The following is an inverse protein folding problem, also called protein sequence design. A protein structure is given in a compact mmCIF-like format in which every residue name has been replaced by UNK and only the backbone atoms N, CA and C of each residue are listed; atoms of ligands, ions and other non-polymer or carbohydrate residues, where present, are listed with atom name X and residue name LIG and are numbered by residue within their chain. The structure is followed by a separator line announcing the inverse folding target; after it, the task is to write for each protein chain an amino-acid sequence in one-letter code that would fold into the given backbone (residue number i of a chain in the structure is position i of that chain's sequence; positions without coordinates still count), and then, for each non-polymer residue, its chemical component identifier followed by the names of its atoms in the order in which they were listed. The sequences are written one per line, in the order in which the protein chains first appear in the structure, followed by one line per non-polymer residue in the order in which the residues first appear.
data_IF_024242022374
#
_entry.id   IF_024242022374
#
_cell.length_a   1.000
_cell.length_b   1.000
_cell.length_c   1.000
_cell.angle_alpha   90.00
_cell.angle_beta   90.00
_cell.angle_gamma   90.00
#
_symmetry.space_group_name_H-M   'P 1'
#
loop_
_entity.id
_entity.type
_entity.pdbx_description
1 polymer ?
#
# COMPACT_ATOMS: atom_id res chain seq x y z
N UNK A 1 13.61 -2.05 -5.06
CA UNK A 1 12.22 -2.40 -4.34
C UNK A 1 12.09 -3.63 -5.23
N UNK A 2 12.08 -3.49 -6.51
CA UNK A 2 12.16 -5.18 -7.06
C UNK A 2 13.35 -5.37 -7.70
N UNK A 3 14.78 -5.23 -7.67
CA UNK A 3 15.90 -5.18 -8.08
C UNK A 3 15.83 -7.37 -7.59
N UNK A 4 16.33 -7.61 -8.69
CA UNK A 4 16.15 -9.47 -9.41
C UNK A 4 15.00 -10.21 -9.31
N UNK A 5 13.75 -9.17 -9.36
CA UNK A 5 12.22 -9.49 -9.59
C UNK A 5 12.03 -9.36 -11.24
N UNK A 6 11.52 -10.50 -11.54
CA UNK A 6 11.36 -11.15 -13.30
C UNK A 6 10.27 -10.82 -13.32
N UNK A 7 9.22 -9.46 -13.62
CA UNK A 7 8.10 -9.11 -14.26
C UNK A 7 7.83 -9.71 -16.05
N UNK A 8 6.44 -10.49 -16.04
CA UNK A 8 5.84 -10.88 -17.05
C UNK A 8 4.74 -9.71 -17.24
N UNK A 9 4.67 -9.23 -18.21
CA UNK A 9 3.47 -8.25 -18.72
C UNK A 9 2.71 -9.16 -20.04
N UNK A 10 1.58 -9.68 -19.90
CA UNK A 10 0.82 -9.80 -21.10
C UNK A 10 0.07 -9.07 -21.52
N UNK A 11 -0.02 -8.46 -22.90
CA UNK A 11 -0.43 -7.30 -23.42
C UNK A 11 -1.55 -7.74 -24.64
N UNK A 12 -2.95 -7.47 -24.03
CA UNK A 12 -3.71 -8.19 -25.45
C UNK A 12 -4.23 -7.42 -26.41
N UNK A 13 -5.25 -8.02 -27.24
CA UNK A 13 -5.79 -6.50 -27.95
C UNK A 13 -7.02 -5.56 -27.14
N UNK A 14 -6.56 -4.41 -27.03
CA UNK A 14 -7.26 -3.34 -26.70
C UNK A 14 -6.51 -2.44 -26.51
N UNK A 15 -7.80 -1.01 -26.70
CA UNK A 15 -7.17 0.30 -26.42
C UNK A 15 -6.58 0.12 -25.71
N UNK A 16 -6.54 -0.05 -24.33
CA UNK A 16 -5.99 0.15 -23.19
C UNK A 16 -4.25 -0.46 -22.82
N UNK A 17 -4.18 -0.90 -24.26
CA UNK A 17 -2.26 -1.56 -24.37
C UNK A 17 -1.70 -0.55 -24.20
N UNK A 18 -1.98 0.84 -24.54
CA UNK A 18 -0.77 2.03 -24.31
C UNK A 18 -0.37 2.69 -23.26
N UNK A 19 -1.56 1.93 -22.28
CA UNK A 19 -1.13 2.80 -20.79
C UNK A 19 -0.21 1.43 -20.17
N UNK A 20 0.23 0.30 -21.06
CA UNK A 20 0.81 -1.04 -20.41
C UNK A 20 2.56 -0.27 -20.50
N UNK A 21 2.64 0.58 -21.31
CA UNK A 21 3.87 1.09 -21.94
C UNK A 21 4.43 1.91 -20.44
N UNK A 22 3.65 3.00 -19.67
CA UNK A 22 4.13 3.56 -18.63
C UNK A 22 3.94 2.33 -17.30
N UNK A 23 3.41 1.45 -17.11
CA UNK A 23 3.92 0.74 -16.44
C UNK A 23 5.16 -0.37 -16.32
N UNK A 24 5.24 -0.11 -17.76
CA UNK A 24 6.41 -1.25 -18.12
C UNK A 24 7.61 -0.55 -17.65
N UNK A 25 7.53 1.16 -18.15
CA UNK A 25 8.69 2.08 -17.39
C UNK A 25 8.42 2.39 -16.01
N UNK A 26 7.46 1.90 -15.42
CA UNK A 26 7.51 2.16 -13.99
C UNK A 26 8.15 1.28 -12.78
N UNK A 27 7.93 0.02 -13.74
CA UNK A 27 8.73 -1.42 -13.20
C UNK A 27 9.90 -1.37 -13.37
N UNK A 28 10.72 -0.57 -14.53
CA UNK A 28 12.15 -0.53 -14.83
C UNK A 28 12.52 0.35 -13.94
N UNK A 29 11.93 1.41 -13.67
CA UNK A 29 12.26 2.46 -12.61
C UNK A 29 12.33 1.64 -11.28
N UNK A 30 12.00 0.43 -11.06
CA UNK A 30 11.83 -0.06 -9.34
C UNK A 30 12.83 -1.37 -9.74
N UNK A 31 13.70 -1.34 -11.00
CA UNK A 31 15.19 -2.53 -10.97
C UNK A 31 14.23 -4.02 -11.38
N UNK A 32 13.08 -3.95 -11.98
CA UNK A 32 12.70 -5.71 -12.22
C UNK A 32 13.09 -5.52 -13.51
N UNK A 33 13.34 -6.82 -13.44
CA UNK A 33 13.52 -7.70 -14.84
C UNK A 33 12.07 -7.52 -15.81
N UNK A 34 11.79 -6.75 -16.71
CA UNK A 34 10.46 -6.67 -17.33
C UNK A 34 10.51 -7.21 -18.36
N UNK A 35 9.75 -8.19 -18.52
CA UNK A 35 9.24 -8.81 -20.22
C UNK A 35 8.21 -8.82 -20.22
N UNK A 36 7.68 -8.44 -21.65
CA UNK A 36 6.26 -8.34 -22.38
C UNK A 36 6.42 -9.32 -23.46
N UNK A 37 5.22 -10.13 -23.12
CA UNK A 37 4.58 -10.55 -24.21
C UNK A 37 2.96 -9.98 -24.96
N UNK A 38 3.13 -9.77 -26.06
CA UNK A 38 1.94 -9.39 -27.00
C UNK A 38 1.19 -10.54 -27.58
N UNK A 39 -0.46 -10.19 -27.37
CA UNK A 39 -0.56 -11.23 -28.97
C UNK A 39 -0.72 -10.26 -29.93
N UNK A 40 -1.14 -11.34 -31.19
CA UNK A 40 -0.98 -10.67 -32.46
C UNK A 40 -1.92 -9.52 -33.17
N UNK A 41 -3.38 -9.73 -32.23
CA UNK A 41 -3.94 -8.08 -31.81
C UNK A 41 -3.34 -7.37 -31.09
N UNK A 42 -2.31 -7.00 -30.00
CA UNK A 42 -1.86 -6.32 -29.16
C UNK A 42 -1.51 -5.05 -30.44
N UNK A 43 -0.35 -5.79 -31.22
CA UNK A 43 -0.13 -5.00 -31.91
C UNK A 43 -0.62 -4.07 -32.96
N UNK A 44 -2.04 -4.15 -32.96
CA UNK A 44 -2.78 -3.35 -33.73
C UNK A 44 -2.66 -1.75 -33.37
N UNK A 45 -2.72 -1.88 -31.73
CA UNK A 45 -2.77 -0.46 -30.64
C UNK A 45 -1.58 -0.25 -30.24
N UNK A 46 -0.15 -0.80 -30.19
CA UNK A 46 1.03 -0.61 -29.53
C UNK A 46 2.02 -1.51 -30.90
N UNK A 47 3.32 -1.22 -30.90
CA UNK A 47 4.22 -1.26 -31.28
C UNK A 47 4.89 -1.83 -30.15
N UNK A 48 5.50 -3.35 -30.90
CA UNK A 48 6.35 -3.88 -29.60
C UNK A 48 7.70 -2.97 -29.38
N UNK A 49 8.68 -2.99 -30.80
CA UNK A 49 9.42 -1.81 -30.33
C UNK A 49 8.98 -0.65 -28.97
N UNK A 50 8.32 -0.29 -28.91
CA UNK A 50 8.25 0.53 -27.76
C UNK A 50 8.53 -0.26 -26.48
N UNK A 51 8.22 -1.29 -25.97
CA UNK A 51 8.56 -1.93 -24.58
C UNK A 51 9.63 -2.85 -24.82
N UNK A 52 10.37 -3.03 -25.88
CA UNK A 52 11.95 -3.30 -26.37
C UNK A 52 12.45 -2.11 -26.06
N UNK A 53 12.54 -0.74 -26.11
CA UNK A 53 12.93 0.14 -25.78
C UNK A 53 12.91 0.67 -24.20
N UNK A 54 11.47 0.35 -24.04
CA UNK A 54 11.78 1.22 -22.45
C UNK A 54 12.05 -0.04 -21.66
N UNK A 55 12.36 -1.51 -21.93
CA UNK A 55 12.51 -2.84 -20.94
C UNK A 55 13.76 -2.74 -21.21
N UNK A 56 14.64 -2.87 -22.58
CA UNK A 56 15.61 -3.62 -23.32
C UNK A 56 15.65 -5.04 -23.28
N UNK A 57 14.71 -5.45 -23.55
CA UNK A 57 14.34 -7.26 -23.39
C UNK A 57 13.73 -7.53 -24.86
N UNK A 58 13.62 -8.59 -25.35
CA UNK A 58 12.96 -8.40 -26.96
C UNK A 58 11.59 -8.73 -26.43
N UNK A 59 10.48 -7.89 -26.89
CA UNK A 59 8.90 -8.39 -26.96
C UNK A 59 8.23 -9.46 -27.57
N UNK A 60 8.01 -10.50 -27.07
CA UNK A 60 7.48 -11.85 -27.51
C UNK A 60 6.02 -11.71 -28.26
N UNK A 61 5.87 -11.86 -29.39
CA UNK A 61 4.93 -12.20 -29.77
C UNK A 61 4.52 -13.27 -31.00
N UNK A 62 5.49 -13.67 -31.58
CA UNK A 62 5.10 -14.91 -32.14
C UNK A 62 5.86 -16.51 -31.08
N UNK A 63 5.06 -17.48 -31.43
CA UNK A 63 5.50 -18.45 -30.45
C UNK A 63 6.59 -19.29 -30.94
N UNK A 64 6.89 -19.14 -33.03
CA UNK A 64 7.62 -19.67 -33.69
C UNK A 64 8.71 -18.78 -34.59
N UNK A 65 9.23 -17.80 -33.78
CA UNK A 65 10.18 -17.16 -34.58
C UNK A 65 11.40 -17.37 -34.34
N UNK A 66 12.28 -17.36 -35.50
CA UNK A 66 13.04 -18.63 -35.39
C UNK A 66 14.61 -17.90 -35.57
N UNK A 67 14.62 -16.31 -35.07
CA UNK A 67 15.94 -15.99 -35.02
C UNK A 67 16.00 -16.06 -32.96
N UNK A 68 15.71 -17.25 -32.89
CA UNK A 68 15.90 -17.35 -31.05
C UNK A 68 17.08 -18.58 -30.97
N UNK A 69 17.27 -18.24 -29.73
CA UNK A 69 18.60 -19.10 -29.17
C UNK A 69 17.73 -20.18 -28.57
N UNK A 70 18.30 -21.59 -28.71
CA UNK A 70 18.11 -23.02 -28.44
C UNK A 70 16.81 -23.29 -26.79
N UNK A 71 16.25 -22.21 -26.63
CA UNK A 71 15.82 -22.61 -25.64
C UNK A 71 13.72 -21.80 -25.81
N UNK A 72 13.19 -22.75 -25.27
CA UNK A 72 11.71 -23.16 -25.64
C UNK A 72 11.06 -21.24 -24.24
N UNK A 73 11.28 -20.64 -25.67
CA UNK A 73 11.47 -18.93 -24.80
C UNK A 73 10.41 -19.00 -23.71
N UNK A 74 9.15 -19.63 -24.11
CA UNK A 74 7.67 -19.65 -22.99
C UNK A 74 8.03 -20.44 -22.22
N UNK A 75 8.79 -21.39 -21.77
CA UNK A 75 9.00 -22.56 -20.81
C UNK A 75 9.72 -21.91 -19.94
N UNK A 76 11.09 -20.57 -20.57
CA UNK A 76 12.14 -20.62 -19.85
C UNK A 76 11.84 -19.14 -19.27
N UNK A 77 10.67 -18.36 -19.89
CA UNK A 77 10.00 -17.27 -19.27
C UNK A 77 9.12 -18.07 -18.25
N UNK A 78 7.83 -18.70 -18.33
CA UNK A 78 7.40 -18.86 -17.08
C UNK A 78 7.70 -19.59 -15.86
N UNK A 79 9.07 -19.72 -15.90
CA UNK A 79 9.96 -20.63 -15.14
C UNK A 79 10.46 -19.69 -14.07
N UNK A 80 11.12 -18.55 -14.75
CA UNK A 80 11.76 -17.20 -14.39
C UNK A 80 10.50 -16.21 -13.59
N UNK A 81 9.75 -16.46 -14.31
CA UNK A 81 8.71 -15.14 -13.88
C UNK A 81 8.63 -15.56 -11.97
N UNK A 82 8.89 -14.01 -11.39
CA UNK A 82 8.05 -13.75 -10.29
C UNK A 82 6.46 -13.81 -9.85
N UNK A 83 5.90 -13.03 -11.09
CA UNK A 83 4.55 -12.89 -11.40
C UNK A 83 4.15 -12.93 -13.21
N UNK A 84 3.51 -12.90 -13.00
CA UNK A 84 2.26 -12.76 -14.25
C UNK A 84 1.01 -11.60 -13.98
N UNK A 85 1.28 -10.66 -15.17
CA UNK A 85 0.17 -10.05 -15.60
C UNK A 85 -0.39 -9.44 -16.87
N UNK A 86 -1.44 -10.24 -17.17
CA UNK A 86 -2.76 -10.01 -18.03
C UNK A 86 -3.24 -8.33 -17.86
N UNK A 87 -2.49 -7.33 -18.57
CA UNK A 87 -3.22 -6.14 -18.86
C UNK A 87 -3.11 -5.53 -19.95
N UNK A 88 -3.81 -5.02 -20.83
CA UNK A 88 -5.05 -4.85 -20.91
C UNK A 88 -5.55 -6.78 -21.05
N UNK A 89 -6.26 -7.55 -20.39
CA UNK A 89 -7.44 -8.54 -20.70
C UNK A 89 -8.27 -8.73 -21.18
N UNK A 90 -8.52 -8.83 -22.95
CA UNK A 90 -9.93 -8.98 -23.59
C UNK A 90 -10.34 -10.58 -23.21
N UNK A 91 -11.72 -10.16 -23.41
CA UNK A 91 -12.94 -11.29 -23.18
C UNK A 91 -12.02 -12.82 -24.04
N UNK A 92 -11.64 -12.45 -25.29
CA UNK A 92 -11.20 -13.74 -25.64
C UNK A 92 -9.67 -14.07 -24.97
N UNK A 93 -8.57 -13.73 -24.68
CA UNK A 93 -7.66 -13.88 -23.95
C UNK A 93 -8.36 -14.50 -22.64
N UNK A 94 -9.22 -13.89 -21.64
CA UNK A 94 -9.76 -14.59 -20.59
C UNK A 94 -10.91 -15.68 -20.80
N UNK A 95 -11.56 -16.04 -22.23
CA UNK A 95 -11.85 -17.32 -22.36
C UNK A 95 -10.76 -18.27 -22.79
N UNK A 96 -9.87 -18.22 -23.01
CA UNK A 96 -8.59 -18.99 -24.01
C UNK A 96 -8.15 -19.74 -22.39
N UNK A 97 -7.83 -18.97 -21.34
CA UNK A 97 -6.89 -18.86 -20.12
C UNK A 97 -7.91 -19.70 -19.46
N UNK A 98 -9.23 -19.69 -19.44
CA UNK A 98 -9.98 -20.14 -18.34
C UNK A 98 -10.24 -21.92 -19.12
N UNK A 99 -10.27 -22.02 -20.24
CA UNK A 99 -10.41 -23.27 -20.75
C UNK A 99 -9.36 -23.72 -21.42
N UNK A 100 -8.22 -23.13 -20.70
CA UNK A 100 -6.91 -24.18 -21.02
C UNK A 100 -6.18 -23.90 -22.87
N UNK A 101 -6.32 -23.21 -23.38
CA UNK A 101 -5.90 -23.01 -24.69
C UNK A 101 -4.87 -21.92 -24.96
N UNK A 102 -4.26 -23.10 -25.97
CA UNK A 102 -2.60 -22.55 -26.07
C UNK A 102 -2.29 -22.37 -27.20
N UNK A 103 -2.92 -21.53 -27.90
CA UNK A 103 -2.78 -21.20 -29.44
C UNK A 103 -1.82 -19.67 -29.92
N UNK A 104 -1.00 -19.05 -29.11
CA UNK A 104 -0.47 -18.30 -29.30
C UNK A 104 0.97 -18.15 -28.41
N UNK A 105 1.91 -17.06 -28.17
CA UNK A 105 2.82 -16.74 -27.01
C UNK A 105 2.34 -16.95 -25.86
N UNK A 106 1.48 -15.88 -25.65
CA UNK A 106 0.86 -15.99 -24.29
C UNK A 106 0.60 -16.66 -23.48
N UNK A 107 -0.85 -17.48 -23.88
CA UNK A 107 -1.45 -18.72 -23.36
C UNK A 107 -0.93 -20.15 -22.76
N UNK A 108 0.49 -20.36 -24.17
CA UNK A 108 1.20 -21.84 -23.19
C UNK A 108 1.95 -21.03 -22.32
N UNK A 109 2.77 -20.11 -22.42
CA UNK A 109 3.76 -18.98 -21.41
C UNK A 109 2.96 -18.92 -20.10
N UNK A 110 1.45 -18.41 -19.81
CA UNK A 110 1.22 -18.48 -18.80
C UNK A 110 0.32 -19.67 -17.94
N UNK A 111 -0.20 -21.03 -18.93
CA UNK A 111 -0.34 -21.99 -18.63
C UNK A 111 1.07 -22.86 -17.77
N UNK A 112 2.18 -22.78 -18.25
CA UNK A 112 3.33 -23.42 -17.74
C UNK A 112 4.10 -22.17 -16.56
N UNK A 113 3.22 -20.86 -16.01
CA UNK A 113 3.97 -19.98 -15.33
C UNK A 113 3.47 -20.88 -13.96
N UNK A 114 4.17 -20.69 -12.95
CA UNK A 114 3.93 -21.32 -11.39
C UNK A 114 3.58 -20.15 -10.33
N UNK A 115 4.38 -19.24 -10.71
CA UNK A 115 4.23 -17.65 -10.04
C UNK A 115 2.37 -17.01 -9.89
N UNK A 116 1.87 -16.24 -8.98
CA UNK A 116 1.12 -15.39 -9.02
C UNK A 116 0.69 -14.86 -10.14
N UNK A 117 -0.74 -14.49 -10.49
CA UNK A 117 -1.20 -14.66 -11.89
C UNK A 117 -1.92 -13.51 -11.43
N UNK A 118 -2.37 -12.02 -12.23
CA UNK A 118 -2.84 -11.29 -12.06
C UNK A 118 -3.77 -10.85 -13.49
N UNK A 119 -4.61 -10.72 -13.55
CA UNK A 119 -5.59 -10.39 -14.91
C UNK A 119 -6.33 -8.85 -14.55
N UNK A 120 -6.19 -8.05 -15.35
CA UNK A 120 -6.92 -6.96 -15.44
C UNK A 120 -7.77 -6.84 -16.89
N UNK A 121 -9.07 -7.06 -16.82
CA UNK A 121 -10.11 -7.05 -17.66
C UNK A 121 -9.88 -5.58 -18.11
N UNK A 122 -10.46 -5.36 -19.53
CA UNK A 122 -10.66 -4.18 -20.59
C UNK A 122 -11.73 -4.80 -21.34
N UNK A 123 -12.64 -4.39 -21.80
CA UNK A 123 -13.89 -4.24 -22.81
C UNK A 123 -15.24 -3.48 -22.74
N UNK A 124 -15.69 -3.73 -24.04
CA UNK A 124 -16.89 -3.05 -23.24
C UNK A 124 -17.47 -3.36 -22.41
N UNK A 125 -18.35 -2.61 -21.33
CA UNK A 125 -19.59 -2.78 -20.70
C UNK A 125 -20.30 -4.05 -20.71
N UNK A 126 -21.34 -4.21 -21.90
CA UNK A 126 -22.05 -5.69 -22.16
C UNK A 126 -20.98 -6.70 -22.37
N UNK A 127 -19.59 -6.65 -23.07
CA UNK A 127 -19.04 -7.77 -22.95
C UNK A 127 -18.75 -7.81 -21.64
N UNK A 128 -18.23 -7.47 -20.68
CA UNK A 128 -18.10 -7.66 -18.99
C UNK A 128 -19.14 -7.75 -18.36
N UNK A 129 -19.93 -7.52 -18.62
CA UNK A 129 -21.47 -8.23 -17.84
C UNK A 129 -21.99 -9.41 -18.40
N UNK A 130 -21.55 -9.74 -19.54
CA UNK A 130 -22.08 -10.82 -20.15
C UNK A 130 -21.79 -12.30 -19.41
N UNK A 131 -22.64 -13.10 -19.15
CA UNK A 131 -22.61 -14.08 -17.85
C UNK A 131 -21.14 -14.67 -18.98
N UNK A 132 -21.50 -15.10 -19.40
CA UNK A 132 -19.81 -16.61 -20.38
C UNK A 132 -18.79 -15.45 -20.16
N UNK A 133 -18.73 -14.32 -20.22
CA UNK A 133 -17.27 -13.43 -19.46
C UNK A 133 -17.31 -13.84 -18.54
N UNK A 134 -17.94 -13.22 -17.18
CA UNK A 134 -18.20 -13.17 -15.70
C UNK A 134 -18.04 -15.02 -15.35
N UNK A 135 -18.64 -15.77 -16.02
CA UNK A 135 -18.11 -17.36 -15.24
C UNK A 135 -16.61 -17.69 -16.04
N UNK A 136 -16.22 -17.38 -17.07
CA UNK A 136 -14.55 -17.43 -17.58
C UNK A 136 -13.91 -16.96 -16.28
N UNK A 137 -14.73 -15.43 -15.87
CA UNK A 137 -13.31 -14.49 -14.83
C UNK A 137 -13.55 -15.50 -13.48
N UNK A 138 -14.69 -15.93 -12.66
CA UNK A 138 -14.86 -17.19 -11.90
C UNK A 138 -14.15 -18.31 -12.20
N UNK A 139 -13.92 -18.85 -13.03
CA UNK A 139 -13.11 -20.47 -13.43
C UNK A 139 -11.84 -19.73 -13.15
N UNK A 140 -10.81 -18.51 -13.66
CA UNK A 140 -9.92 -17.88 -13.44
C UNK A 140 -9.56 -17.96 -11.90
N UNK A 141 -10.61 -17.66 -11.60
CA UNK A 141 -10.32 -17.13 -10.14
C UNK A 141 -10.23 -18.45 -8.80
N UNK A 142 -11.23 -19.19 -9.14
CA UNK A 142 -11.08 -20.73 -8.77
C UNK A 142 -9.89 -21.21 -8.96
N UNK A 143 -9.10 -21.37 -10.13
CA UNK A 143 -7.91 -21.95 -10.26
C UNK A 143 -6.95 -20.72 -9.67
N UNK A 144 -6.75 -19.96 -9.07
CA UNK A 144 -5.95 -19.18 -8.43
C UNK A 144 -5.36 -17.41 -8.95
N UNK A 145 -5.87 -17.18 -10.33
CA UNK A 145 -5.84 -16.16 -10.25
C UNK A 145 -6.31 -14.77 -9.61
N UNK A 146 -5.90 -13.90 -9.57
CA UNK A 146 -6.25 -13.04 -9.48
C UNK A 146 -6.85 -11.81 -10.18
N UNK A 147 -8.56 -12.09 -10.01
CA UNK A 147 -8.59 -10.52 -11.09
C UNK A 147 -8.97 -8.97 -10.38
N UNK A 148 -7.70 -8.21 -11.08
CA UNK A 148 -8.22 -6.85 -10.69
C UNK A 148 -9.20 -6.50 -11.37
N UNK A 149 -10.25 -5.52 -10.95
CA UNK A 149 -11.85 -5.17 -11.27
C UNK A 149 -11.40 -4.10 -12.09
N UNK A 150 -12.10 -4.18 -13.12
CA UNK A 150 -12.25 -2.91 -13.91
C UNK A 150 -12.81 -1.90 -13.04
N UNK A 151 -11.78 -0.32 -13.49
CA UNK A 151 -13.10 0.59 -12.94
C UNK A 151 -14.08 1.13 -14.17
N UNK A 152 -14.85 1.80 -13.37
CA UNK A 152 -16.32 2.21 -13.91
C UNK A 152 -15.51 3.99 -14.26
N UNK A 153 -16.38 3.83 -15.49
CA UNK A 153 -16.22 5.50 -16.08
C UNK A 153 -16.68 5.41 -17.50
N UNK A 154 -16.33 6.57 -18.59
CA UNK A 154 -16.37 6.59 -19.96
C UNK A 154 -15.48 5.63 -20.68
N UNK A 155 -15.88 5.21 -21.36
CA UNK A 155 -14.90 4.43 -22.24
C UNK A 155 -15.13 4.85 -23.60
N UNK A 156 -14.12 4.17 -24.68
CA UNK A 156 -13.34 4.87 -25.89
C UNK A 156 -14.80 4.24 -26.86
N UNK A 157 -15.99 3.73 -26.57
CA UNK A 157 -16.81 2.90 -27.62
C UNK A 157 -17.76 4.11 -27.18
N UNK A 158 -17.91 5.28 -26.23
CA UNK A 158 -19.05 6.27 -26.26
C UNK A 158 -20.14 6.06 -24.87
N UNK A 159 -19.64 4.54 -23.96
CA UNK A 159 -20.35 4.04 -23.16
C UNK A 159 -20.07 4.65 -21.70
N UNK A 160 -20.63 4.24 -20.49
CA UNK A 160 -20.45 4.39 -19.19
C UNK A 160 -20.86 3.41 -18.68
N UNK A 161 -19.92 2.67 -18.05
CA UNK A 161 -20.29 1.49 -17.56
C UNK A 161 -18.49 1.14 -16.73
N UNK A 162 -18.69 -0.66 -16.30
CA UNK A 162 -17.40 -1.27 -16.04
C UNK A 162 -17.00 -1.90 -17.32
N UNK A 163 -15.82 -1.89 -17.15
CA UNK A 163 -14.31 -3.01 -18.11
C UNK A 163 -13.65 -2.27 -18.71
N UNK A 164 -12.99 -0.42 -17.47
CA UNK A 164 -12.02 0.42 -18.01
C UNK A 164 -11.04 -0.57 -17.29
N UNK A 165 -9.71 -0.43 -18.27
CA UNK A 165 -8.88 -1.23 -17.48
C UNK A 165 -8.23 -0.17 -16.39
N UNK A 166 -8.08 -0.18 -15.11
CA UNK A 166 -7.93 0.70 -13.71
C UNK A 166 -6.42 1.33 -14.53
N UNK A 167 -5.89 2.77 -14.24
CA UNK A 167 -4.46 3.00 -14.26
C UNK A 167 -3.76 2.74 -13.62
N UNK A 168 -2.35 2.15 -14.57
CA UNK A 168 -1.13 2.06 -14.02
C UNK A 168 -0.14 1.81 -13.35
N UNK A 169 -0.93 2.94 -12.37
CA UNK A 169 -0.75 2.86 -10.47
C UNK A 169 -1.42 2.16 -9.49
N UNK A 170 -2.63 1.76 -10.08
CA UNK A 170 -3.04 1.04 -9.54
C UNK A 170 -2.35 -0.53 -9.83
N UNK A 171 -2.41 -0.68 -10.92
CA UNK A 171 -1.96 -2.32 -11.60
C UNK A 171 -0.64 -2.40 -11.20
N UNK A 172 0.54 -1.10 -10.81
CA UNK A 172 1.59 -1.19 -9.91
C UNK A 172 1.49 -1.54 -8.56
N UNK A 173 0.34 -1.26 -8.06
CA UNK A 173 0.11 -1.34 -6.31
C UNK A 173 0.02 -2.98 -6.54
N UNK A 174 -0.87 -3.70 -7.54
CA UNK A 174 -0.96 -4.93 -6.75
C UNK A 174 -0.01 -5.90 -6.71
N UNK A 175 1.20 -5.40 -8.22
CA UNK A 175 2.42 -6.01 -8.24
C UNK A 175 3.24 -6.02 -7.11
N UNK A 176 3.31 -4.83 -6.48
CA UNK A 176 4.22 -4.31 -5.27
C UNK A 176 3.56 -5.32 -3.97
N UNK A 177 2.62 -5.51 -4.05
CA UNK A 177 1.31 -6.04 -2.98
C UNK A 177 1.96 -7.62 -2.97
N UNK A 178 2.16 -7.61 -4.10
CA UNK A 178 2.55 -9.74 -4.44
C UNK A 178 4.11 -9.59 -4.31
N UNK A 179 4.55 -9.37 -5.02
CA UNK A 179 6.31 -9.65 -4.98
C UNK A 179 7.30 -8.82 -4.19
N UNK A 180 7.31 -7.38 -3.81
CA UNK A 180 7.46 -6.49 -3.42
C UNK A 180 8.32 -6.74 -2.31
N UNK A 181 7.88 -7.88 -1.26
CA UNK A 181 8.11 -8.00 0.03
C UNK A 181 8.07 -9.48 0.62
N UNK A 182 8.74 -10.23 0.83
CA UNK A 182 8.36 -11.66 1.65
C UNK A 182 7.06 -11.13 3.03
N UNK A 183 6.44 -12.67 2.54
CA UNK A 183 5.31 -12.78 3.26
C UNK A 183 4.95 -12.89 4.43
N UNK A 184 6.29 -12.25 5.27
CA UNK A 184 6.33 -12.53 6.85
C UNK A 184 5.83 -12.48 7.63
N UNK A 185 4.71 -11.31 7.39
CA UNK A 185 3.99 -10.61 8.37
C UNK A 185 2.28 -11.40 7.59
N UNK A 186 2.21 -12.71 6.93
CA UNK A 186 1.24 -13.26 6.77
C UNK A 186 0.29 -13.97 7.87
N UNK A 187 -0.88 -13.45 8.14
CA UNK A 187 -1.75 -13.60 9.12
C UNK A 187 -1.55 -12.65 10.33
N UNK A 188 -0.81 -11.46 10.26
CA UNK A 188 -0.60 -11.10 11.61
C UNK A 188 -1.82 -10.09 10.92
N UNK A 189 -2.49 -9.29 12.17
CA UNK A 189 -3.46 -7.99 12.30
C UNK A 189 -2.79 -7.00 12.69
N UNK A 190 -2.48 -5.77 12.10
CA UNK A 190 -1.93 -4.84 12.50
C UNK A 190 -2.52 -3.64 12.38
N UNK A 191 -3.20 -2.79 13.77
CA UNK A 191 -3.77 -1.56 13.95
C UNK A 191 -2.30 -0.36 14.04
N UNK A 192 -2.67 0.51 13.19
CA UNK A 192 -2.06 1.24 13.13
C UNK A 192 -2.43 3.10 13.11
N UNK A 193 -2.29 4.26 14.08
CA UNK A 193 -2.51 4.86 14.00
C UNK A 193 -2.02 6.10 13.44
N UNK A 194 -2.61 7.29 12.54
CA UNK A 194 -1.80 8.11 12.06
C UNK A 194 -2.41 9.54 11.35
N UNK A 195 -1.59 10.32 11.04
CA UNK A 195 -1.92 12.04 11.16
C UNK A 195 -2.09 12.95 11.91
N UNK A 196 -2.80 13.91 12.36
CA UNK A 196 -2.87 14.30 13.40
C UNK A 196 -4.12 14.61 13.72
N UNK A 197 -4.81 15.00 15.26
CA UNK A 197 -6.07 15.02 15.36
C UNK A 197 -6.53 16.56 15.40
N UNK A 198 -7.58 17.26 15.48
CA UNK A 198 -7.89 18.39 14.69
C UNK A 198 -9.45 18.43 16.19
N UNK A 199 -9.25 19.40 16.98
CA UNK A 199 -9.88 20.05 18.35
C UNK A 199 -10.82 21.16 17.87
N UNK A 200 -11.63 20.78 17.76
CA UNK A 200 -12.83 22.11 17.74
C UNK A 200 -12.46 23.48 18.82
N UNK A 201 -12.30 24.34 18.16
CA UNK A 201 -12.69 25.80 18.66
C UNK A 201 -14.04 26.28 18.98
N UNK A 202 -14.82 26.08 17.27
CA UNK A 202 -15.70 26.17 16.67
C UNK A 202 -15.73 25.78 15.72
N UNK A 203 -17.33 25.52 14.52
CA UNK A 203 -17.14 25.23 13.11
C UNK A 203 -16.64 25.15 12.35
N UNK A 204 -15.64 26.59 12.57
CA UNK A 204 -14.30 27.30 11.65
C UNK A 204 -13.08 26.87 12.12
N UNK A 205 -12.78 26.85 13.46
CA UNK A 205 -11.62 26.91 14.23
C UNK A 205 -11.26 25.69 15.14
N UNK A 206 -10.23 25.09 14.97
CA UNK A 206 -9.43 24.23 15.37
C UNK A 206 -8.25 24.11 16.12
N UNK A 207 -7.28 23.46 16.71
CA UNK A 207 -6.52 23.15 17.45
C UNK A 207 -5.59 21.88 16.62
N UNK A 208 -4.52 21.94 16.43
CA UNK A 208 -3.86 20.59 15.78
C UNK A 208 -2.65 20.53 15.34
N UNK A 209 -2.37 19.44 15.23
CA UNK A 209 -0.53 19.27 15.45
C UNK A 209 0.40 19.26 13.41
N UNK A 210 1.29 19.86 13.38
CA UNK A 210 1.59 19.56 12.04
C UNK A 210 2.12 18.38 11.27
N UNK A 211 1.50 17.23 11.72
CA UNK A 211 1.97 15.89 11.29
C UNK A 211 0.93 15.68 10.44
N UNK A 212 1.41 15.21 9.14
CA UNK A 212 1.08 15.01 8.05
C UNK A 212 0.50 13.37 7.44
N UNK A 213 0.82 12.90 8.60
CA UNK A 213 0.75 10.99 8.19
C UNK A 213 1.62 10.27 7.53
N UNK A 214 2.75 10.93 6.75
CA UNK A 214 3.33 10.03 5.85
C UNK A 214 3.78 8.77 7.07
N UNK A 215 4.44 8.96 7.96
CA UNK A 215 5.41 7.52 9.09
C UNK A 215 4.43 6.85 9.23
N UNK A 216 2.89 6.78 9.11
CA UNK A 216 2.08 6.07 9.88
C UNK A 216 1.36 5.49 8.36
N UNK A 217 1.56 6.07 7.68
CA UNK A 217 1.23 5.78 6.22
C UNK A 217 2.13 4.67 5.54
N UNK A 218 3.39 4.90 5.71
CA UNK A 218 4.70 4.26 5.77
C UNK A 218 4.51 3.17 5.68
N UNK A 219 4.29 2.95 7.36
CA UNK A 219 4.10 1.76 8.15
C UNK A 219 3.36 0.85 7.35
N UNK A 220 2.00 1.58 7.57
CA UNK A 220 0.83 0.71 6.50
C UNK A 220 1.36 0.22 5.71
N UNK A 221 1.45 0.62 4.49
CA UNK A 221 1.77 0.36 3.45
C UNK A 221 2.96 -0.77 3.46
N UNK A 222 4.02 -1.10 4.39
CA UNK A 222 5.24 -1.47 4.41
C UNK A 222 4.46 -3.17 4.89
N UNK A 223 3.68 -2.95 6.23
CA UNK A 223 2.73 -4.10 6.65
C UNK A 223 1.99 -5.08 5.75
N UNK A 224 1.46 -4.17 4.69
CA UNK A 224 0.37 -4.59 3.74
C UNK A 224 0.97 -5.68 2.88
N UNK A 225 2.35 -4.69 2.46
CA UNK A 225 3.28 -5.57 1.65
C UNK A 225 4.02 -6.88 2.00
N UNK A 226 4.26 -6.91 3.43
CA UNK A 226 4.69 -8.06 4.27
C UNK A 226 3.56 -9.06 4.49
N UNK A 227 2.43 -9.02 3.78
CA UNK A 227 1.39 -9.70 4.35
C UNK A 227 0.45 -9.65 5.19
N UNK A 228 0.43 -8.45 6.06
CA UNK A 228 -0.12 -8.37 6.98
C UNK A 228 -1.75 -7.69 6.77
N UNK A 229 -2.75 -7.93 7.60
CA UNK A 229 -4.14 -7.57 7.34
C UNK A 229 -3.64 -5.86 7.97
N UNK A 230 -3.97 -4.64 7.85
CA UNK A 230 -3.81 -3.81 8.39
C UNK A 230 -5.36 -2.61 8.17
N UNK A 231 -5.29 -2.80 9.57
CA UNK A 231 -6.27 -1.18 10.20
C UNK A 231 -5.69 0.22 10.09
N UNK A 232 -5.93 1.12 9.38
CA UNK A 232 -5.41 2.51 9.50
C UNK A 232 -6.43 3.21 10.48
N UNK A 233 -6.35 3.98 11.65
CA UNK A 233 -7.03 4.67 11.87
C UNK A 233 -6.57 6.08 11.64
N UNK A 234 -7.11 7.24 11.11
CA UNK A 234 -6.40 8.10 10.75
C UNK A 234 -7.00 9.83 10.80
N UNK A 235 -6.60 10.26 11.07
CA UNK A 235 -6.69 11.41 11.20
C UNK A 235 -6.71 12.30 10.08
N UNK A 236 -7.20 13.54 9.77
CA UNK A 236 -7.22 14.36 8.74
C UNK A 236 -5.78 14.56 8.13
N UNK A 237 -5.70 14.10 6.70
CA UNK A 237 -4.66 14.60 6.26
C UNK A 237 -4.36 14.62 4.38
N UNK A 238 -4.06 15.40 3.84
CA UNK A 238 -3.88 15.16 2.27
C UNK A 238 -3.41 13.95 1.17
N UNK A 239 -2.87 12.90 1.81
CA UNK A 239 -2.40 12.09 1.15
C UNK A 239 -3.34 10.78 1.26
N UNK A 240 -2.93 10.49 0.02
CA UNK A 240 -4.35 8.93 0.30
C UNK A 240 -4.11 8.03 0.77
N UNK A 241 -4.29 7.37 1.41
CA UNK A 241 -4.62 6.08 1.97
C UNK A 241 -3.94 4.88 1.42
N UNK A 242 -3.02 4.12 1.82
CA UNK A 242 -2.46 2.61 1.25
C UNK A 242 -3.49 1.94 0.49
N UNK A 243 -3.47 1.59 -0.92
CA UNK A 243 -4.30 0.15 -1.27
C UNK A 243 -4.42 -0.82 -0.39
N UNK A 244 -5.93 -1.73 -0.36
CA UNK A 244 -5.84 -2.98 0.17
C UNK A 244 -5.69 -2.60 1.96
N UNK A 245 -5.57 -1.48 2.35
CA UNK A 245 -5.76 -1.48 3.76
C UNK A 245 -7.50 -0.76 4.57
N UNK A 246 -7.85 -1.60 5.34
CA UNK A 246 -8.66 -1.53 5.85
C UNK A 246 -8.91 0.66 6.71
N UNK A 247 -9.30 1.42 5.98
CA UNK A 247 -8.75 2.93 6.72
C UNK A 247 -10.45 3.22 7.38
N UNK A 248 -10.19 3.61 8.25
CA UNK A 248 -11.11 4.55 9.44
C UNK A 248 -10.60 5.97 10.00
N UNK A 249 -11.15 6.43 8.77
CA UNK A 249 -10.89 8.20 9.21
C UNK A 249 -11.39 8.56 10.41
N UNK A 250 -11.04 9.61 11.36
CA UNK A 250 -11.95 10.05 12.42
C UNK A 250 -11.38 11.91 12.45
N UNK A 251 -11.64 12.50 13.34
CA UNK A 251 -11.33 13.96 13.42
C UNK A 251 -10.71 13.97 14.72
N UNK A 252 -10.96 14.15 15.59
CA UNK A 252 -10.71 14.37 17.05
C UNK A 252 -9.68 12.92 17.96
N UNK A 253 -8.98 13.50 19.05
CA UNK A 253 -8.91 12.40 19.63
C UNK A 253 -9.58 12.00 20.43
N UNK A 254 -10.71 12.23 20.68
CA UNK A 254 -11.92 11.29 21.38
C UNK A 254 -12.38 10.21 20.25
N UNK A 255 -12.45 10.88 19.08
CA UNK A 255 -12.88 9.58 17.87
C UNK A 255 -11.75 8.90 17.59
N UNK A 256 -10.78 9.04 17.33
CA UNK A 256 -9.31 8.45 17.71
C UNK A 256 -9.47 7.17 18.94
N UNK A 257 -9.72 7.41 20.09
CA UNK A 257 -9.62 6.75 21.26
C UNK A 257 -10.59 5.68 21.05
N UNK A 258 -12.02 5.88 20.82
CA UNK A 258 -13.05 5.10 20.57
C UNK A 258 -12.68 4.18 19.26
N UNK A 259 -12.09 4.80 18.16
CA UNK A 259 -11.78 3.94 17.29
C UNK A 259 -11.03 2.76 17.67
N UNK A 260 -9.85 3.24 18.17
CA UNK A 260 -8.67 2.23 18.47
C UNK A 260 -9.34 1.48 19.56
N UNK A 261 -9.73 1.69 20.75
CA UNK A 261 -10.59 0.60 21.23
C UNK A 261 -11.83 0.04 21.02
N UNK A 262 -12.10 0.14 19.79
CA UNK A 262 -12.99 -0.85 19.29
C UNK A 262 -12.34 -2.04 18.58
N UNK A 263 -11.24 -1.48 18.20
CA UNK A 263 -10.58 -2.61 17.22
C UNK A 263 -8.95 -3.15 17.60
N UNK A 264 -8.93 -2.70 18.97
CA UNK A 264 -7.27 -2.96 19.63
C UNK A 264 -7.02 -4.56 19.69
N UNK A 265 -8.74 -5.14 20.28
CA UNK A 265 -8.75 -6.56 20.71
C UNK A 265 -7.98 -7.82 20.07
N UNK A 266 -8.24 -7.54 18.68
CA UNK A 266 -7.97 -8.16 17.72
C UNK A 266 -7.08 -7.95 16.83
N UNK A 267 -5.90 -7.21 17.34
CA UNK A 267 -4.58 -7.09 16.47
C UNK A 267 -3.85 -7.84 17.28
N UNK A 268 -2.62 -8.35 16.45
CA UNK A 268 -0.95 -8.76 16.79
C UNK A 268 -0.23 -7.69 17.24
N UNK A 269 -0.37 -6.63 16.66
CA UNK A 269 0.09 -5.56 16.79
C UNK A 269 -0.38 -3.88 16.37
N UNK A 270 -0.03 -3.55 17.22
CA UNK A 270 -0.56 -1.77 17.64
C UNK A 270 0.63 -1.12 17.37
N UNK A 271 0.21 -0.13 16.68
CA UNK A 271 1.80 1.09 16.49
C UNK A 271 1.13 2.22 16.78
N UNK A 272 1.01 2.57 17.46
CA UNK A 272 0.67 4.29 17.71
C UNK A 272 1.70 5.70 17.35
N UNK A 273 1.32 6.05 16.21
CA UNK A 273 1.99 7.10 15.27
C UNK A 273 1.72 8.09 15.32
N UNK A 274 0.31 8.15 15.23
CA UNK A 274 -0.66 9.58 15.36
C UNK A 274 -0.05 10.58 15.92
N UNK A 275 -0.31 11.59 15.19
CA UNK A 275 -0.08 13.24 16.76
C UNK A 275 -1.26 13.61 17.63
N UNK A 276 -1.56 12.41 18.08
CA UNK A 276 -2.81 13.33 18.94
C UNK A 276 -2.54 14.72 20.19
N UNK A 277 -4.03 15.20 19.93
CA UNK A 277 -3.79 16.56 20.79
C UNK A 277 -3.73 15.97 22.53
N UNK A 278 -2.80 16.54 23.15
CA UNK A 278 -2.84 16.58 24.65
C UNK A 278 -3.79 17.40 25.60
N UNK A 279 -4.59 18.11 25.11
CA UNK A 279 -5.34 19.18 25.13
C UNK A 279 -6.53 19.41 23.91
N UNK A 280 -7.25 19.66 24.33
CA UNK A 280 -9.04 20.37 23.68
C UNK A 280 -9.34 21.38 24.50
N UNK A 281 -10.25 22.07 23.44
CA UNK A 281 -10.98 23.38 24.02
C UNK A 281 -12.09 22.62 25.17
N UNK A 282 -12.12 22.95 26.25
CA UNK A 282 -13.17 22.48 27.42
C UNK A 282 -14.31 22.70 27.04
N UNK A 283 -14.77 24.07 26.30
CA UNK A 283 -15.93 24.32 25.71
C UNK A 283 -15.56 24.78 24.36
N UNK A 284 -16.07 24.22 23.59
CA UNK A 284 -16.08 23.87 22.15
C UNK A 284 -17.54 24.76 21.61
N UNK A 285 -17.33 26.03 21.27
CA UNK A 285 -18.32 26.90 20.59
C UNK A 285 -19.34 26.01 19.50
N UNK A 286 -21.19 26.14 19.44
CA UNK A 286 -21.50 25.37 18.58
C UNK A 286 -21.57 26.54 17.48
N UNK A 287 -21.51 27.62 18.07
CA UNK A 287 -21.58 28.67 16.31
C UNK A 287 -19.81 29.48 16.25
N UNK A 288 -19.69 29.81 15.27
CA UNK A 288 -18.38 31.27 15.00
C UNK A 288 -18.24 32.06 15.84
N UNK A 289 -17.16 31.97 17.03
CA UNK A 289 -17.17 32.48 17.96
C UNK A 289 -17.01 34.40 17.24
N UNK A 290 -17.26 35.64 17.54
CA UNK A 290 -17.30 36.42 16.98
C UNK A 290 -16.22 37.23 17.62
N UNK A 291 -15.11 38.01 16.70
CA UNK A 291 -14.29 39.09 17.33
C UNK A 291 -14.53 39.88 18.03
N UNK A 292 -13.99 39.65 19.38
CA UNK A 292 -14.59 41.04 20.66
C UNK A 292 -13.32 41.63 20.75
N UNK A 293 -13.39 42.89 21.04
CA UNK A 293 -12.10 43.89 21.69
C UNK A 293 -11.83 43.46 22.47
N UNK A 294 -10.27 43.41 22.39
CA UNK A 294 -9.74 42.64 23.37
C UNK A 294 -9.03 41.25 23.08
N UNK A 295 -7.98 41.21 24.26
CA UNK A 295 -7.40 39.65 24.52
C UNK A 295 -8.54 38.47 24.67
N UNK A 296 -8.54 37.94 23.80
CA UNK A 296 -9.21 35.91 24.27
C UNK A 296 -8.67 35.12 24.94
N UNK A 297 -8.81 34.13 26.20
CA UNK A 297 -7.87 33.09 26.60
C UNK A 297 -9.66 31.97 25.98
N UNK A 298 -8.46 30.48 25.60
CA UNK A 298 -9.37 29.66 25.54
C UNK A 298 -8.64 28.55 26.64
N UNK A 299 -9.77 27.97 27.22
CA UNK A 299 -9.72 26.88 28.63
C UNK A 299 -9.20 25.94 27.55
N UNK A 300 -8.68 24.93 28.41
CA UNK A 300 -8.27 23.92 27.88
C UNK A 300 -8.30 22.69 28.59
N UNK A 301 -8.93 21.56 28.83
CA UNK A 301 -9.20 20.29 28.95
C UNK A 301 -7.64 19.00 28.62
N UNK A 302 -7.39 18.32 29.51
CA UNK A 302 -6.76 16.86 28.53
C UNK A 302 -7.34 15.70 28.19
N UNK A 303 -7.03 15.70 27.13
CA UNK A 303 -7.70 14.15 26.64
C UNK A 303 -7.31 13.16 26.99
N UNK A 304 -7.61 12.10 26.27
CA UNK A 304 -7.28 10.33 27.12
C UNK A 304 -5.83 10.18 26.53
N UNK A 305 -5.51 9.43 26.96
CA UNK A 305 -4.18 8.67 26.44
C UNK A 305 -4.10 7.76 26.38
N UNK A 306 -4.44 7.64 24.67
CA UNK A 306 -4.68 6.28 24.32
C UNK A 306 -3.08 5.22 24.64
N UNK A 307 -1.81 5.67 24.10
CA UNK A 307 -1.07 4.57 24.88
C UNK A 307 -1.01 4.44 26.06
N UNK A 308 -1.67 5.27 27.04
CA UNK A 308 -1.53 4.51 28.18
C UNK A 308 -2.76 3.71 28.66
N UNK A 309 -3.79 3.76 28.06
CA UNK A 309 -5.00 2.66 27.70
C UNK A 309 -4.37 1.07 27.02
N UNK A 310 -4.08 1.33 26.31
CA UNK A 310 -3.33 0.16 25.54
C UNK A 310 -2.31 -0.26 26.29
N UNK A 311 -1.56 -0.12 26.64
CA UNK A 311 -0.69 -0.66 27.53
C UNK A 311 -1.08 -1.03 29.16
N UNK A 312 -2.56 -1.03 29.13
CA UNK A 312 -3.09 -0.98 30.52
C UNK A 312 -4.14 -2.21 30.18
N UNK A 313 -4.61 -2.27 28.72
CA UNK A 313 -5.33 -3.27 28.22
C UNK A 313 -4.87 -4.23 27.26
N UNK A 314 -3.19 -4.38 27.34
CA UNK A 314 -2.97 -5.11 26.48
C UNK A 314 -3.14 -6.66 27.09
N UNK A 315 -3.45 -7.53 25.39
CA UNK A 315 -3.53 -8.99 26.11
C UNK A 315 -2.28 -9.78 25.75
N UNK A 316 -1.95 -11.16 26.13
CA UNK A 316 -0.81 -11.73 26.17
C UNK A 316 -0.56 -12.01 24.49
N UNK A 317 0.57 -12.03 24.32
CA UNK A 317 0.66 -12.34 22.31
C UNK A 317 0.62 -10.71 21.75
N UNK A 318 0.03 -9.29 21.75
CA UNK A 318 0.07 -8.49 21.65
C UNK A 318 1.82 -7.87 21.70
N UNK A 319 1.56 -7.09 20.78
CA UNK A 319 3.07 -6.01 20.26
C UNK A 319 2.46 -4.73 20.41
N UNK A 320 2.84 -3.83 21.18
CA UNK A 320 2.36 -2.45 20.85
C UNK A 320 3.79 -1.89 20.90
N UNK A 321 3.81 -0.59 20.13
CA UNK A 321 4.96 0.53 19.58
C UNK A 321 4.01 1.37 19.80
N UNK A 322 4.76 2.51 20.25
CA UNK A 322 4.60 4.25 20.51
C UNK A 322 5.43 4.96 19.68
N UNK A 323 4.85 6.31 19.40
CA UNK A 323 6.10 6.87 19.06
C UNK A 323 6.60 8.18 20.20
N UNK A 324 7.65 8.63 20.13
CA UNK A 324 7.41 9.82 21.13
C UNK A 324 8.25 11.31 20.27
N UNK A 325 8.28 11.98 20.42
CA UNK A 325 9.14 13.42 20.21
C UNK A 325 9.49 13.96 21.16
N UNK A 326 10.77 14.35 21.39
CA UNK A 326 11.80 14.73 22.44
C UNK A 326 12.15 16.02 22.06
N UNK A 327 12.31 16.80 22.93
CA UNK A 327 13.45 18.05 22.18
C UNK A 327 14.79 17.44 23.20
N UNK A 328 14.44 17.26 24.66
CA UNK A 328 15.53 17.33 25.75
C UNK A 328 15.55 15.76 26.21
N UNK A 329 17.00 15.37 26.68
CA UNK A 329 16.75 14.24 26.92
C UNK A 329 16.16 12.87 26.44
N UNK A 330 16.51 13.29 25.26
CA UNK A 330 14.79 11.84 24.51
C UNK A 330 15.51 10.89 24.67
N UNK A 331 16.39 9.96 25.35
CA UNK A 331 16.69 8.86 24.90
C UNK A 331 15.90 7.85 26.90
N UNK A 332 16.11 9.15 27.71
CA UNK A 332 16.14 8.82 28.93
C UNK A 332 14.20 8.98 28.98
N UNK A 333 13.71 10.15 28.64
CA UNK A 333 12.18 10.44 28.55
C UNK A 333 11.30 9.24 27.69
N UNK A 334 12.06 9.01 26.26
CA UNK A 334 11.41 7.95 26.15
C UNK A 334 11.43 6.53 26.74
N UNK A 335 12.60 6.24 27.22
CA UNK A 335 12.78 4.88 28.07
C UNK A 335 11.97 5.18 29.14
N UNK A 336 11.36 5.50 30.44
CA UNK A 336 10.60 6.05 31.14
C UNK A 336 9.22 6.06 30.68
N UNK A 337 8.84 6.74 29.25
CA UNK A 337 7.52 6.22 28.71
C UNK A 337 7.03 5.04 28.30
N UNK A 338 8.25 3.99 27.99
CA UNK A 338 7.84 2.86 27.37
C UNK A 338 7.55 1.97 28.79
N UNK A 339 8.24 2.44 30.05
CA UNK A 339 8.10 1.47 31.35
C UNK A 339 6.93 1.95 31.84
N UNK A 340 6.26 2.85 32.05
CA UNK A 340 5.62 4.41 32.55
C UNK A 340 4.04 3.64 31.20
N UNK A 341 4.30 3.20 30.34
CA UNK A 341 2.78 3.55 29.51
C UNK A 341 2.69 1.43 29.16
N UNK A 342 3.77 0.56 29.71
CA UNK A 342 3.92 -0.36 29.54
C UNK A 342 3.58 -1.05 28.16
N UNK A 343 4.77 -0.65 27.53
CA UNK A 343 4.80 -0.91 25.80
C UNK A 343 5.62 -1.77 25.26
N UNK A 344 5.88 -2.65 24.17
CA UNK A 344 6.92 -3.40 23.91
C UNK A 344 8.27 -2.87 23.14
N UNK A 345 7.72 -1.39 22.48
CA UNK A 345 8.59 -0.45 21.48
C UNK A 345 8.54 0.97 21.62
N UNK A 346 9.21 1.90 21.85
CA UNK A 346 9.13 3.23 21.89
C UNK A 346 10.22 3.30 20.60
N UNK A 347 9.79 4.00 19.31
CA UNK A 347 9.97 4.83 18.15
C UNK A 347 10.35 6.66 18.72
N UNK A 348 12.14 6.91 18.91
CA UNK A 348 12.24 8.19 19.25
C UNK A 348 12.39 9.10 17.91
N UNK A 349 11.43 9.98 17.62
CA UNK A 349 12.10 10.97 16.77
C UNK A 349 13.04 11.86 17.42
N UNK A 350 14.50 12.31 16.53
CA UNK A 350 15.25 13.15 16.89
C UNK A 350 14.59 14.25 15.71
N UNK A 351 14.44 15.68 16.83
CA UNK A 351 13.91 16.33 16.00
C UNK A 351 15.15 17.80 15.56
N UNK A 352 16.10 17.53 16.09
CA UNK A 352 17.14 18.19 15.99
C UNK A 352 18.37 18.28 14.56
N UNK A 353 18.16 16.86 14.20
CA UNK A 353 18.52 16.88 12.80
C UNK A 353 17.73 17.65 11.55
N UNK A 354 18.36 18.25 10.85
CA UNK A 354 18.14 18.50 10.13
C UNK A 354 17.65 17.57 9.13
N UNK A 355 16.71 18.05 8.13
CA UNK A 355 15.85 16.75 7.27
C UNK A 355 15.01 15.52 8.23
N UNK A 356 15.30 15.76 9.55
CA UNK A 356 14.14 14.95 10.47
C UNK A 356 12.71 15.63 10.79
N UNK A 357 11.72 14.72 10.81
CA UNK A 357 10.36 15.49 11.28
C UNK A 357 9.18 15.46 10.81
N UNK A 358 8.49 16.12 11.12
CA UNK A 358 6.72 16.40 10.37
C UNK A 358 7.00 17.03 8.95
N UNK A 359 6.50 16.65 8.11
CA UNK A 359 6.48 17.16 6.58
C UNK A 359 7.52 16.40 6.06
N UNK A 360 8.35 16.40 6.01
CA UNK A 360 9.69 16.16 5.31
C UNK A 360 9.44 14.02 4.52
N UNK A 361 10.51 13.90 3.82
CA UNK A 361 10.34 12.70 3.28
C UNK A 361 11.13 11.83 4.13
N UNK A 362 12.26 12.13 4.58
CA UNK A 362 13.28 11.57 5.74
C UNK A 362 13.47 11.53 7.13
N UNK A 363 13.67 10.65 8.02
CA UNK A 363 13.71 11.10 9.57
C UNK A 363 14.97 9.93 9.78
N UNK A 364 15.18 10.60 11.02
CA UNK A 364 16.18 9.94 12.33
C UNK A 364 15.41 9.62 13.35
N UNK A 365 15.63 8.16 13.64
CA UNK A 365 14.74 7.54 15.02
C UNK A 365 15.50 6.85 15.83
N UNK A 366 15.36 6.47 16.99
CA UNK A 366 15.86 5.51 17.57
C UNK A 366 14.65 4.57 17.98
N UNK A 367 15.25 3.32 18.23
CA UNK A 367 14.02 2.37 18.40
C UNK A 367 14.40 1.88 19.51
N UNK A 368 13.72 1.63 20.56
CA UNK A 368 13.73 1.62 22.17
C UNK A 368 12.81 0.38 22.51
N UNK A 369 13.21 -0.45 23.02
CA UNK A 369 12.91 -1.70 23.47
C UNK A 369 13.35 -2.35 24.71
N UNK A 370 12.83 -3.44 25.20
CA UNK A 370 13.06 -4.20 26.28
C UNK A 370 15.30 -4.38 26.82
N UNK A 371 14.89 -5.05 25.11
CA UNK A 371 16.82 -5.45 25.39
C UNK A 371 17.92 -4.13 25.29
N UNK A 372 17.62 -2.95 24.81
CA UNK A 372 18.41 -1.64 23.98
C UNK A 372 17.78 -1.05 23.64
N UNK A 373 18.76 0.01 22.56
CA UNK A 373 18.29 1.20 21.92
C UNK A 373 19.18 0.66 20.68
N UNK A 374 18.84 1.01 19.31
CA UNK A 374 19.25 0.73 18.19
C UNK A 374 19.05 2.29 17.24
N UNK A 375 19.92 2.81 16.87
CA UNK A 375 19.92 4.27 16.64
C UNK A 375 20.15 3.94 14.67
N UNK A 376 18.80 4.36 14.34
CA UNK A 376 18.67 4.62 12.78
C UNK A 376 19.45 6.12 12.16
N UNK A 377 20.32 6.02 10.74
CA UNK A 377 20.67 7.01 10.35
C UNK A 377 19.71 7.83 9.67
N UNK A 378 19.97 8.82 9.17
CA UNK A 378 18.80 10.04 7.96
C UNK A 378 18.99 8.76 6.84
N UNK A 379 17.72 8.26 6.86
CA UNK A 379 16.80 7.88 5.97
C UNK A 379 15.69 8.28 4.86
N UNK A 380 14.83 7.39 4.14
CA UNK A 380 13.92 7.93 3.65
C UNK A 380 12.92 7.17 5.20
N UNK A 381 11.42 7.59 4.82
CA UNK A 381 9.99 7.29 5.72
C UNK A 381 9.97 5.80 5.63
N UNK A 382 10.02 5.18 4.20
CA UNK A 382 9.53 3.99 3.89
C UNK A 382 11.19 3.20 4.72
N UNK A 383 11.75 3.60 4.48
CA UNK A 383 13.32 2.76 5.18
C UNK A 383 13.23 2.67 6.68
N UNK A 384 12.70 3.80 6.86
CA UNK A 384 12.20 3.66 8.68
C UNK A 384 11.23 2.73 8.94
N UNK A 385 10.18 2.86 8.18
CA UNK A 385 9.04 1.65 8.00
C UNK A 385 9.63 0.37 8.32
N UNK A 386 10.15 -0.21 7.16
CA UNK A 386 11.27 -1.19 6.95
C UNK A 386 11.97 -1.67 7.71
N UNK A 387 12.68 -0.90 8.40
CA UNK A 387 13.44 -1.12 9.59
C UNK A 387 12.47 -1.53 11.33
N UNK A 388 11.66 -0.49 11.14
CA UNK A 388 10.39 -0.70 12.70
C UNK A 388 9.65 -2.32 12.50
N UNK A 389 9.18 -2.51 11.25
CA UNK A 389 8.75 -3.64 10.97
C UNK A 389 9.40 -4.82 11.10
N UNK A 390 10.67 -4.92 10.39
CA UNK A 390 11.54 -5.78 10.58
C UNK A 390 12.26 -6.23 12.35
N UNK A 391 12.07 -5.20 13.26
CA UNK A 391 12.31 -5.32 14.39
C UNK A 391 11.33 -5.48 15.24
N UNK A 392 10.20 -5.44 14.97
CA UNK A 392 8.80 -5.63 15.54
C UNK A 392 8.78 -7.26 15.06
N UNK A 393 8.67 -7.65 13.84
CA UNK A 393 8.45 -9.16 12.99
C UNK A 393 9.60 -9.88 13.83
N UNK A 394 10.71 -9.20 14.20
CA UNK A 394 11.64 -10.31 15.10
C UNK A 394 11.64 -10.69 16.31
N UNK A 395 10.83 -10.06 16.88
CA UNK A 395 9.94 -10.29 18.03
C UNK A 395 8.69 -10.62 18.42
N UNK A 396 7.83 -10.93 17.76
CA UNK A 396 6.24 -11.79 17.67
C UNK A 396 6.33 -12.72 17.34
N UNK A 397 7.43 -13.58 16.45
CA UNK A 397 7.86 -14.95 15.57
C UNK A 397 7.16 -14.84 14.22
#
# INVERSE_FOLDING_TARGET
MLKGKCVVLGVTGSIAAYKIANLASALVKLHADVNVIMTQNATNFINPITFETLTGNKCLVDTFDRNFQFNVEHVALAKRADIFLVAPASANVIGKMAHGIADDMLTPTILAAKCPKLVSPAMNTNMYENPIVQDNIKILEKYGFEIIDPASGYLACGDTGAGKMPEPEVLLSYILRTIAHEKDMAGKKVLITAGPTQEKIDPVRFITNHSTGKMGYSLAENCMRRGAEVTLVTGPVSIAPPPFVKVISVVSAADMAEAVKANFKEQDVIIKTAAVADYRPAHPATEKVKKKDGDSTLELERTEDILSYLGAHKTEGQFICGFSMETENMLENSMAKREKKNVDMIVANNLKVAGAGFGTDTNVVTLITKEGCKELELMSKADVAEAIISEIRDRIG
#
